data_IF_593383233564
#
_entry.id   IF_593383233564
#
_cell.length_a   1.000
_cell.length_b   1.000
_cell.length_c   1.000
_cell.angle_alpha   90.00
_cell.angle_beta   90.00
_cell.angle_gamma   90.00
#
_symmetry.space_group_name_H-M   'P 1'
#
loop_
_entity.id
_entity.type
_entity.pdbx_description
1 polymer ?
#
# COMPACT_ATOMS: atom_id res chain seq x y z
N UNK A 1 -21.53 10.58 6.60
CA UNK A 1 -21.63 9.71 7.34
C UNK A 1 -20.67 8.85 6.20
N UNK A 2 -19.21 8.78 6.47
CA UNK A 2 -18.21 7.97 6.06
C UNK A 2 -18.07 6.32 6.39
N UNK A 3 -18.49 5.41 5.58
CA UNK A 3 -18.42 4.00 6.31
C UNK A 3 -16.91 4.09 6.83
N UNK A 4 -16.44 4.48 7.82
CA UNK A 4 -15.51 3.44 8.40
C UNK A 4 -15.19 1.92 8.40
N UNK A 5 -14.56 1.39 7.65
CA UNK A 5 -15.01 -0.19 7.93
C UNK A 5 -15.08 -0.92 8.91
N UNK A 6 -16.24 -1.19 8.92
CA UNK A 6 -17.01 -1.61 9.87
C UNK A 6 -16.71 -3.30 10.42
N UNK A 7 -16.16 -3.69 9.85
CA UNK A 7 -15.68 -5.14 9.75
C UNK A 7 -14.18 -5.08 10.75
N UNK A 8 -14.23 -6.55 11.33
CA UNK A 8 -13.19 -6.74 11.88
C UNK A 8 -12.37 -6.72 10.89
N UNK A 9 -10.71 -6.82 11.11
CA UNK A 9 -9.32 -6.93 10.67
C UNK A 9 -9.30 -8.25 9.84
N UNK A 10 -8.74 -8.41 9.24
CA UNK A 10 -8.55 -9.94 8.72
C UNK A 10 -6.72 -10.45 9.65
N UNK A 11 -7.02 -11.47 10.82
CA UNK A 11 -7.72 -12.71 10.44
C UNK A 11 -9.29 -12.56 11.20
N UNK A 12 -9.60 -11.72 12.30
CA UNK A 12 -10.86 -12.21 12.85
C UNK A 12 -12.07 -11.83 11.54
N UNK A 13 -12.18 -11.28 10.64
CA UNK A 13 -13.15 -11.03 10.30
C UNK A 13 -13.28 -12.45 8.81
N UNK A 14 -12.39 -13.03 8.55
CA UNK A 14 -12.33 -14.25 8.29
C UNK A 14 -12.51 -15.43 8.79
N UNK A 15 -12.33 -15.76 10.41
CA UNK A 15 -13.15 -16.62 11.40
C UNK A 15 -14.51 -16.33 11.57
N UNK A 16 -14.79 -14.80 12.18
CA UNK A 16 -16.20 -14.77 11.88
C UNK A 16 -17.56 -14.78 11.06
N UNK A 17 -16.88 -14.95 9.32
CA UNK A 17 -17.41 -15.16 8.34
C UNK A 17 -17.58 -16.96 8.42
N UNK A 18 -16.68 -17.50 8.64
CA UNK A 18 -16.43 -19.08 8.73
C UNK A 18 -17.31 -19.56 9.83
N UNK A 19 -17.59 -19.04 10.97
CA UNK A 19 -18.31 -19.48 12.14
C UNK A 19 -19.86 -19.19 11.61
N UNK A 20 -20.08 -17.93 10.55
CA UNK A 20 -21.65 -17.65 10.34
C UNK A 20 -21.70 -18.79 9.27
N UNK A 21 -21.14 -19.38 8.08
CA UNK A 21 -21.01 -19.98 7.48
C UNK A 21 -21.43 -21.65 8.41
N UNK A 22 -20.77 -22.04 9.34
CA UNK A 22 -20.85 -23.33 10.24
C UNK A 22 -19.64 -24.01 10.10
N UNK A 23 -18.81 -23.33 10.16
CA UNK A 23 -17.23 -23.90 9.91
C UNK A 23 -16.21 -23.65 11.39
N UNK A 24 -17.03 -23.13 12.67
CA UNK A 24 -16.43 -22.96 13.84
C UNK A 24 -16.18 -24.77 14.55
N UNK A 25 -17.00 -25.27 14.55
CA UNK A 25 -17.42 -26.58 15.35
C UNK A 25 -18.56 -26.34 16.46
N UNK A 26 -19.07 -25.09 16.62
CA UNK A 26 -20.09 -24.51 17.37
C UNK A 26 -21.35 -25.35 17.55
N UNK A 27 -21.45 -26.21 18.90
CA UNK A 27 -22.67 -26.65 18.71
C UNK A 27 -24.07 -26.03 18.80
N UNK A 28 -24.29 -24.86 18.93
CA UNK A 28 -25.29 -24.43 18.66
C UNK A 28 -25.78 -23.81 17.33
N UNK A 29 -25.01 -24.42 16.16
CA UNK A 29 -25.04 -24.42 14.79
C UNK A 29 -26.38 -25.70 15.25
N UNK A 30 -27.93 -25.34 15.34
CA UNK A 30 -28.75 -26.19 15.35
C UNK A 30 -29.39 -26.25 13.56
N UNK A 31 -28.97 -27.06 12.61
CA UNK A 31 -29.66 -27.65 11.25
C UNK A 31 -29.10 -26.71 10.60
N UNK A 32 -28.15 -25.79 9.92
CA UNK A 32 -27.65 -25.62 8.26
C UNK A 32 -26.90 -26.16 7.89
N UNK A 33 -27.15 -27.76 7.27
CA UNK A 33 -26.34 -28.32 6.38
C UNK A 33 -25.63 -26.74 5.04
N UNK A 34 -24.17 -26.56 4.77
CA UNK A 34 -24.22 -25.46 4.34
C UNK A 34 -24.25 -25.81 2.64
N UNK A 35 -24.88 -27.11 2.66
CA UNK A 35 -25.69 -27.87 1.11
C UNK A 35 -27.41 -27.09 0.95
N UNK A 36 -27.76 -26.67 2.26
CA UNK A 36 -29.13 -26.28 2.40
C UNK A 36 -29.03 -24.65 2.24
N UNK A 37 -27.67 -24.16 2.57
CA UNK A 37 -28.11 -22.43 2.44
C UNK A 37 -27.47 -21.69 1.21
N UNK A 38 -26.46 -22.79 0.96
CA UNK A 38 -25.92 -22.57 -0.44
C UNK A 38 -25.98 -23.15 -1.84
N UNK A 39 -26.05 -22.76 -3.07
CA UNK A 39 -25.82 -23.69 -4.02
C UNK A 39 -24.74 -24.72 -3.78
N UNK A 40 -24.54 -26.16 -4.83
CA UNK A 40 -23.59 -26.88 -4.34
C UNK A 40 -22.64 -26.75 -4.73
N UNK A 41 -21.60 -25.62 -5.68
CA UNK A 41 -21.17 -25.23 -6.06
C UNK A 41 -20.08 -23.69 -5.38
N UNK A 42 -20.93 -23.22 -4.76
CA UNK A 42 -20.91 -22.30 -3.45
C UNK A 42 -20.29 -22.74 -2.62
N UNK A 43 -21.28 -24.19 -1.96
CA UNK A 43 -21.08 -24.91 -1.22
C UNK A 43 -19.61 -25.62 -0.70
N UNK A 44 -18.97 -26.28 -1.99
CA UNK A 44 -17.81 -26.44 -2.55
C UNK A 44 -16.53 -25.76 -2.15
N UNK A 45 -16.73 -24.68 -3.04
CA UNK A 45 -15.76 -23.14 -3.18
C UNK A 45 -15.47 -22.66 -1.78
N UNK A 46 -16.66 -22.37 -0.95
CA UNK A 46 -16.04 -22.30 0.47
C UNK A 46 -15.53 -22.92 1.39
N UNK A 47 -16.18 -24.27 0.87
CA UNK A 47 -15.18 -25.28 1.46
C UNK A 47 -13.71 -25.29 1.50
N UNK A 48 -13.44 -25.32 0.19
CA UNK A 48 -12.37 -25.27 -0.19
C UNK A 48 -11.09 -24.04 -0.06
N UNK A 49 -11.77 -22.74 0.09
CA UNK A 49 -11.44 -21.88 0.68
C UNK A 49 -11.21 -22.16 2.27
N UNK A 50 -12.01 -22.11 2.86
CA UNK A 50 -11.35 -22.52 4.17
C UNK A 50 -10.45 -23.71 4.57
N UNK A 51 -10.73 -24.75 3.95
CA UNK A 51 -9.31 -25.43 4.02
C UNK A 51 -7.98 -24.93 3.56
N UNK A 52 -7.68 -23.99 2.46
CA UNK A 52 -6.40 -23.53 2.07
C UNK A 52 -6.51 -22.16 2.94
N UNK A 53 -7.47 -21.84 3.88
CA UNK A 53 -6.82 -20.18 4.29
C UNK A 53 -6.46 -21.28 5.97
N UNK A 54 -6.97 -22.20 6.12
CA UNK A 54 -6.74 -22.88 7.72
C UNK A 54 -5.91 -23.85 7.24
N UNK A 55 -5.48 -25.14 6.63
CA UNK A 55 -4.53 -25.91 6.58
C UNK A 55 -3.59 -25.51 5.38
N UNK A 56 -4.07 -25.17 4.27
CA UNK A 56 -3.08 -24.64 3.23
C UNK A 56 -3.12 -25.80 2.08
N UNK A 57 -2.48 -26.21 1.41
CA UNK A 57 -2.67 -26.46 -0.13
C UNK A 57 -2.87 -28.36 0.17
N UNK A 58 -3.86 -28.80 -0.91
CA UNK A 58 -4.32 -30.03 -0.59
C UNK A 58 -3.74 -31.13 -0.92
N UNK A 59 -3.25 -31.48 0.36
CA UNK A 59 -1.67 -32.62 0.40
C UNK A 59 -2.85 -34.37 0.84
N UNK A 60 -3.72 -34.19 0.90
CA UNK A 60 -4.57 -35.32 1.32
C UNK A 60 -5.05 -36.50 -0.36
N UNK A 61 -4.87 -37.26 0.36
CA UNK A 61 -5.22 -38.75 -0.69
C UNK A 61 -6.53 -38.61 -1.75
N UNK A 62 -6.54 -38.69 -2.61
CA UNK A 62 -7.84 -38.35 -3.59
C UNK A 62 -8.64 -39.62 -3.46
N UNK A 63 -10.29 -39.10 -2.40
CA UNK A 63 -11.29 -39.86 -2.11
C UNK A 63 -11.76 -41.13 -2.94
N UNK A 64 -12.01 -42.21 -2.51
CA UNK A 64 -12.91 -42.90 -3.29
C UNK A 64 -14.39 -42.82 -3.97
N UNK A 65 -14.07 -43.11 -5.46
CA UNK A 65 -15.57 -42.65 -6.81
C UNK A 65 -16.56 -43.24 -6.24
N UNK A 66 -16.73 -43.82 -4.93
CA UNK A 66 -18.24 -44.14 -4.72
C UNK A 66 -18.62 -43.12 -3.47
N UNK A 67 -18.46 -41.92 -2.64
CA UNK A 67 -18.31 -40.63 -2.00
C UNK A 67 -18.29 -39.52 -2.99
N UNK A 68 -19.34 -39.11 -3.58
CA UNK A 68 -19.10 -38.08 -4.48
C UNK A 68 -19.45 -36.66 -3.84
N UNK A 69 -19.78 -36.79 -2.72
CA UNK A 69 -19.14 -35.32 -2.00
C UNK A 69 -17.82 -34.84 -1.58
N UNK A 70 -17.44 -36.31 -1.15
CA UNK A 70 -15.97 -35.97 -0.63
C UNK A 70 -14.93 -35.64 -1.80
N UNK A 71 -15.59 -36.41 -2.91
CA UNK A 71 -14.66 -36.22 -4.77
C UNK A 71 -14.86 -34.65 -4.87
N UNK A 72 -16.23 -34.05 -4.72
CA UNK A 72 -16.44 -32.60 -4.25
C UNK A 72 -15.45 -31.99 -3.97
N UNK A 73 -15.33 -31.89 -2.88
CA UNK A 73 -14.61 -31.18 -1.49
C UNK A 73 -12.99 -31.55 -2.51
N UNK A 74 -12.78 -32.49 -2.24
CA UNK A 74 -11.13 -32.84 -2.62
C UNK A 74 -11.18 -31.98 -4.09
N UNK A 75 -11.10 -32.00 -5.10
CA UNK A 75 -11.19 -31.68 -6.53
C UNK A 75 -11.61 -30.22 -6.24
N UNK A 76 -12.38 -29.38 -5.55
CA UNK A 76 -12.51 -28.01 -5.48
C UNK A 76 -11.48 -27.61 -4.45
N UNK A 77 -10.82 -28.21 -3.32
CA UNK A 77 -9.71 -27.53 -2.92
C UNK A 77 -8.09 -28.04 -3.13
N UNK A 78 -8.24 -29.29 -4.14
CA UNK A 78 -6.74 -29.62 -4.93
C UNK A 78 -6.97 -28.44 -6.58
N UNK A 79 -7.65 -27.65 -6.69
CA UNK A 79 -8.05 -26.86 -7.53
C UNK A 79 -7.33 -25.41 -7.24
N UNK A 80 -7.54 -25.08 -6.24
CA UNK A 80 -6.41 -24.17 -5.34
C UNK A 80 -5.43 -24.19 -5.51
N UNK A 81 -4.93 -25.48 -5.87
CA UNK A 81 -2.97 -25.70 -6.08
C UNK A 81 -2.43 -24.79 -4.79
N UNK A 82 -1.56 -23.37 -5.01
CA UNK A 82 -0.22 -22.76 -4.02
C UNK A 82 -1.34 -21.71 -3.38
N UNK A 83 -2.59 -21.32 -3.79
CA UNK A 83 -3.00 -20.56 -3.10
C UNK A 83 -2.98 -19.79 -1.74
N UNK A 84 -2.44 -18.33 -1.27
CA UNK A 84 -1.73 -18.26 -0.33
C UNK A 84 -3.03 -17.99 0.71
N UNK A 85 -2.57 -18.64 2.20
CA UNK A 85 -3.54 -18.39 3.02
C UNK A 85 -4.49 -16.94 2.95
N UNK A 86 -4.00 -15.81 3.08
CA UNK A 86 -4.29 -14.71 2.83
C UNK A 86 -5.30 -14.38 1.90
N UNK A 87 -5.13 -14.36 0.71
CA UNK A 87 -5.97 -14.79 -0.31
C UNK A 87 -7.21 -15.45 -0.43
N UNK A 88 -6.78 -16.78 0.39
CA UNK A 88 -8.27 -17.92 0.41
C UNK A 88 -9.19 -17.22 1.48
N UNK A 89 -8.73 -16.91 2.77
CA UNK A 89 -9.60 -16.14 3.58
C UNK A 89 -10.33 -14.64 2.87
N UNK A 90 -9.49 -13.86 2.06
CA UNK A 90 -10.28 -13.07 1.34
C UNK A 90 -11.40 -13.46 0.50
N UNK A 91 -11.00 -14.22 -0.83
CA UNK A 91 -12.23 -14.76 -1.65
C UNK A 91 -13.58 -15.71 -0.85
N UNK A 92 -13.09 -16.03 0.18
CA UNK A 92 -14.12 -16.64 1.26
C UNK A 92 -14.87 -15.86 1.55
N UNK A 93 -14.49 -14.53 1.89
CA UNK A 93 -15.32 -13.24 2.98
C UNK A 93 -16.33 -13.00 1.42
N UNK A 94 -15.37 -12.51 0.12
CA UNK A 94 -15.66 -11.81 -0.88
C UNK A 94 -16.97 -12.52 -1.57
N UNK A 95 -17.08 -14.26 -1.30
CA UNK A 95 -17.69 -15.38 -2.17
C UNK A 95 -19.18 -14.69 -0.65
N UNK A 96 -18.78 -14.88 0.19
CA UNK A 96 -20.17 -14.99 1.48
C UNK A 96 -20.86 -13.29 1.06
N UNK A 97 -20.08 -12.58 1.04
CA UNK A 97 -20.46 -10.87 0.84
C UNK A 97 -21.09 -10.78 -0.38
N UNK A 98 -20.81 -11.56 -1.51
CA UNK A 98 -21.39 -11.93 -2.87
C UNK A 98 -23.05 -12.17 -2.08
N UNK A 99 -22.69 -13.76 -1.44
CA UNK A 99 -24.07 -14.76 -1.88
C UNK A 99 -25.19 -13.86 -0.87
N UNK A 100 -24.52 -13.37 0.19
CA UNK A 100 -25.33 -12.63 1.64
C UNK A 100 -24.83 -11.74 2.33
N UNK A 101 -25.17 -10.22 1.25
CA UNK A 101 -24.47 -8.78 1.39
C UNK A 101 -24.68 -8.73 2.75
N UNK A 102 -26.03 -9.34 4.14
CA UNK A 102 -25.84 -8.63 5.40
C UNK A 102 -25.47 -9.95 6.42
N UNK A 103 -24.57 -10.79 6.14
CA UNK A 103 -24.15 -11.96 6.87
C UNK A 103 -23.45 -11.36 8.43
N UNK A 104 -22.61 -10.15 8.05
CA UNK A 104 -21.90 -9.47 9.02
C UNK A 104 -23.08 -8.66 10.60
N UNK A 105 -24.28 -8.01 10.08
CA UNK A 105 -25.43 -8.00 11.29
C UNK A 105 -25.93 -8.96 11.56
N UNK A 106 -26.03 -10.53 10.91
CA UNK A 106 -26.51 -11.10 11.88
C UNK A 106 -25.72 -12.37 12.03
N UNK A 107 -24.43 -12.11 11.76
CA UNK A 107 -23.56 -12.72 12.49
C UNK A 107 -23.16 -12.12 14.02
N UNK A 108 -23.14 -10.67 13.87
CA UNK A 108 -23.13 -9.64 15.22
C UNK A 108 -24.35 -9.61 16.26
N UNK A 109 -25.44 -9.79 15.47
CA UNK A 109 -26.81 -10.43 16.43
C UNK A 109 -27.21 -11.25 16.56
N UNK A 110 -26.04 -12.16 16.07
CA UNK A 110 -26.46 -13.76 17.00
C UNK A 110 -25.69 -13.82 18.16
N UNK A 111 -24.55 -13.27 18.46
CA UNK A 111 -23.76 -12.76 19.91
C UNK A 111 -24.34 -12.19 21.06
N UNK A 112 -25.24 -11.79 21.09
CA UNK A 112 -26.10 -11.12 22.42
C UNK A 112 -26.51 -12.32 23.12
N UNK A 113 -25.71 -13.12 24.28
CA UNK A 113 -26.56 -13.30 25.43
C UNK A 113 -26.00 -12.34 26.63
N UNK A 114 -26.52 -11.38 27.45
CA UNK A 114 -26.00 -10.33 28.35
C UNK A 114 -25.74 -11.15 29.49
N UNK A 115 -24.17 -11.11 29.50
CA UNK A 115 -23.70 -11.71 30.96
C UNK A 115 -24.08 -10.83 32.19
N UNK A 116 -24.73 -11.30 33.04
CA UNK A 116 -25.29 -10.93 34.13
C UNK A 116 -23.90 -10.26 35.03
N UNK A 117 -23.62 -8.76 35.27
CA UNK A 117 -22.81 -8.45 36.43
C UNK A 117 -23.26 -8.80 37.11
N UNK A 118 -22.16 -9.27 38.00
CA UNK A 118 -22.29 -9.23 39.50
C UNK A 118 -20.94 -8.17 40.19
N UNK A 119 -21.41 -7.45 40.66
CA UNK A 119 -21.36 -6.17 41.29
C UNK A 119 -20.33 -6.48 42.18
N UNK A 120 -18.64 -6.13 42.17
CA UNK A 120 -18.54 -5.80 43.15
C UNK A 120 -17.85 -4.79 43.53
N UNK A 121 -17.86 -4.57 45.10
CA UNK A 121 -17.89 -3.08 46.01
C UNK A 121 -16.46 -2.28 45.74
N UNK A 122 -16.22 -1.24 45.72
CA UNK A 122 -15.07 -0.14 45.78
C UNK A 122 -14.86 -0.62 47.81
N UNK A 123 -13.80 -0.55 47.71
CA UNK A 123 -13.09 0.18 48.98
C UNK A 123 -11.67 -0.19 48.38
N UNK A 124 -10.67 1.58 48.55
CA UNK A 124 -9.63 1.87 48.47
C UNK A 124 -9.39 2.20 50.20
N UNK A 125 -8.53 1.51 50.74
CA UNK A 125 -7.25 1.72 51.14
C UNK A 125 -5.94 1.78 51.11
N UNK A 126 -5.91 3.25 50.53
CA UNK A 126 -4.78 3.57 51.03
C UNK A 126 -3.53 4.18 52.51
N UNK A 127 -2.14 3.05 52.23
CA UNK A 127 -1.37 3.41 52.88
C UNK A 127 -0.17 3.55 52.46
N UNK A 128 1.01 4.16 52.51
CA UNK A 128 2.41 4.99 51.48
C UNK A 128 3.23 4.38 52.73
N UNK A 129 4.69 3.62 52.12
CA UNK A 129 5.88 3.65 53.42
C UNK A 129 6.91 4.41 52.17
N UNK A 130 8.00 5.16 52.94
CA UNK A 130 9.02 6.08 52.54
C UNK A 130 10.13 5.44 52.33
N UNK A 131 11.28 5.79 51.52
CA UNK A 131 12.49 5.49 51.26
C UNK A 131 13.34 4.85 52.52
N UNK A 132 14.55 4.22 51.89
CA UNK A 132 15.48 4.53 52.38
C UNK A 132 16.77 3.87 51.17
N UNK A 133 17.94 4.35 51.58
CA UNK A 133 19.11 4.93 50.19
C UNK A 133 20.14 4.37 51.48
N UNK A 134 21.10 4.00 49.88
CA UNK A 134 22.73 3.41 50.23
C UNK A 134 23.06 2.21 49.67
N UNK A 135 23.98 1.57 48.82
CA UNK A 135 25.49 2.02 48.77
C UNK A 135 25.93 1.14 47.53
N UNK A 136 27.38 1.53 47.30
CA UNK A 136 28.05 1.82 45.99
C UNK A 136 28.69 0.22 46.05
N UNK A 137 29.41 -0.16 45.03
CA UNK A 137 30.52 -0.46 44.95
C UNK A 137 30.60 -0.52 43.36
N UNK A 138 31.81 0.15 42.88
CA UNK A 138 32.72 0.31 41.14
C UNK A 138 33.80 -0.91 41.15
N UNK A 139 33.76 -1.20 39.86
CA UNK A 139 34.89 -1.15 39.18
C UNK A 139 34.96 -2.18 38.20
N UNK A 140 35.38 -2.00 36.76
CA UNK A 140 36.83 -1.49 36.02
C UNK A 140 36.89 -1.54 35.00
N UNK A 141 37.66 -0.49 34.16
CA UNK A 141 37.59 -0.64 32.75
C UNK A 141 38.99 -1.65 32.56
N UNK A 142 39.49 -1.68 31.56
CA UNK A 142 40.52 -2.19 30.38
C UNK A 142 40.01 -1.91 28.83
N UNK A 143 41.40 -1.43 28.32
CA UNK A 143 41.12 -1.15 26.45
C UNK A 143 41.99 -2.02 26.17
N UNK A 144 41.72 -2.21 25.26
CA UNK A 144 42.19 -1.80 23.83
C UNK A 144 43.13 -3.78 23.14
N UNK A 145 42.36 -4.44 22.20
CA UNK A 145 43.31 -4.45 20.63
C UNK A 145 43.14 -4.87 19.81
N UNK A 146 43.95 -4.16 18.78
CA UNK A 146 43.55 -4.72 17.25
C UNK A 146 43.45 -5.83 16.39
N UNK A 147 42.33 -5.94 15.33
CA UNK A 147 42.41 -7.10 14.26
C UNK A 147 41.55 -6.78 12.99
N UNK A 148 42.60 -6.62 12.41
CA UNK A 148 42.41 -6.57 10.99
C UNK A 148 41.97 -7.39 10.06
N UNK A 149 40.91 -7.42 9.12
CA UNK A 149 41.38 -8.47 7.93
C UNK A 149 40.52 -7.57 6.53
N UNK A 150 41.24 -6.83 5.81
CA UNK A 150 41.74 -7.16 4.32
C UNK A 150 40.38 -6.97 3.92
N UNK A 151 40.12 -5.94 2.39
CA UNK A 151 38.80 -5.94 1.72
C UNK A 151 40.00 -6.31 0.44
N UNK A 152 38.97 -7.58 -0.70
CA UNK A 152 39.34 -7.62 -1.65
C UNK A 152 39.00 -7.06 -2.46
N UNK A 153 39.35 -6.10 -2.89
CA UNK A 153 38.76 -4.96 -4.49
C UNK A 153 38.24 -6.13 -5.54
N UNK A 154 37.48 -6.25 -6.24
CA UNK A 154 37.00 -6.54 -7.96
C UNK A 154 37.22 -4.94 -8.46
N UNK A 155 37.75 -5.21 -9.44
CA UNK A 155 38.30 -4.28 -10.51
C UNK A 155 37.53 -4.08 -11.24
N UNK A 156 36.44 -3.29 -11.35
CA UNK A 156 35.45 -3.15 -12.64
C UNK A 156 35.74 -2.12 -13.21
N UNK A 157 35.91 -2.50 -14.58
CA UNK A 157 36.28 -1.59 -16.36
C UNK A 157 35.19 0.07 -15.85
N UNK A 158 36.11 0.67 -16.01
CA UNK A 158 35.29 2.07 -16.44
C UNK A 158 34.93 2.36 -17.83
N UNK A 159 33.45 2.18 -17.77
CA UNK A 159 33.42 2.86 -19.37
C UNK A 159 33.00 4.13 -18.96
N UNK A 160 33.87 5.08 -19.99
CA UNK A 160 33.63 6.18 -20.37
C UNK A 160 32.74 6.45 -21.02
N UNK A 161 31.86 7.96 -19.83
CA UNK A 161 30.65 8.47 -20.70
C UNK A 161 29.76 9.14 -19.65
N UNK A 162 30.04 9.56 -18.31
CA UNK A 162 29.71 10.59 -18.01
C UNK A 162 30.74 12.07 -17.44
N UNK A 163 29.69 13.03 -17.42
CA UNK A 163 30.57 13.95 -16.82
C UNK A 163 30.45 13.71 -15.37
N UNK A 164 31.91 13.58 -14.93
CA UNK A 164 32.30 12.74 -14.00
C UNK A 164 31.65 13.01 -12.34
N UNK A 165 30.55 12.30 -12.26
CA UNK A 165 30.53 12.44 -10.66
C UNK A 165 31.65 11.64 -9.81
N UNK A 166 32.46 12.61 -9.68
CA UNK A 166 33.36 12.17 -8.65
C UNK A 166 33.03 12.07 -6.93
N UNK A 167 31.91 12.17 -6.90
CA UNK A 167 31.54 12.49 -5.54
C UNK A 167 30.57 11.58 -5.31
N UNK A 168 30.67 10.53 -4.75
CA UNK A 168 29.65 9.83 -3.77
C UNK A 168 29.64 10.40 -2.26
N UNK A 169 28.48 9.91 -1.57
CA UNK A 169 27.83 10.39 -0.38
C UNK A 169 28.11 11.67 0.00
N UNK A 170 27.88 12.67 -1.52
CA UNK A 170 27.79 14.15 -0.74
C UNK A 170 26.65 14.74 -1.80
N UNK A 171 25.81 16.04 -1.06
CA UNK A 171 25.38 16.81 -2.22
C UNK A 171 25.82 17.34 -2.32
N UNK A 172 25.54 17.43 -3.95
CA UNK A 172 26.21 18.40 -4.93
C UNK A 172 24.85 18.71 -5.96
N UNK A 173 25.13 20.60 -5.84
CA UNK A 173 24.29 21.65 -6.72
C UNK A 173 24.76 21.48 -8.32
N UNK A 174 24.42 20.55 -9.06
CA UNK A 174 24.31 20.51 -10.79
C UNK A 174 23.90 22.19 -11.04
N UNK A 175 24.81 22.51 -12.30
CA UNK A 175 24.58 23.96 -12.96
C UNK A 175 23.70 23.50 -13.72
N UNK A 176 22.59 23.92 -13.89
CA UNK A 176 21.02 23.42 -14.94
C UNK A 176 21.09 24.83 -15.55
N UNK A 177 20.65 24.24 -17.28
CA UNK A 177 20.42 25.11 -17.93
C UNK A 177 18.99 25.32 -18.25
N UNK A 178 18.60 26.04 -19.42
CA UNK A 178 17.35 25.68 -20.28
C UNK A 178 15.83 26.27 -19.39
N UNK A 179 14.55 26.00 -19.80
CA UNK A 179 13.91 26.61 -19.63
C UNK A 179 12.87 26.02 -17.96
N UNK A 180 13.62 26.81 -17.12
CA UNK A 180 13.32 25.67 -15.92
C UNK A 180 11.85 26.59 -15.61
N UNK A 181 11.18 24.93 -14.77
CA UNK A 181 9.87 25.34 -14.41
C UNK A 181 9.85 26.05 -12.96
N UNK A 182 8.50 26.17 -12.94
CA UNK A 182 8.30 28.05 -11.75
C UNK A 182 8.64 26.45 -10.43
N UNK A 183 8.86 27.25 -8.74
CA UNK A 183 8.61 26.82 -7.89
C UNK A 183 7.39 26.41 -7.68
N UNK A 184 7.47 24.73 -6.99
CA UNK A 184 6.44 24.64 -7.11
C UNK A 184 6.12 23.00 -6.11
N UNK A 185 5.49 22.96 -4.98
CA UNK A 185 5.25 21.61 -4.54
C UNK A 185 4.21 20.54 -4.66
N UNK A 186 4.22 19.44 -4.53
CA UNK A 186 3.27 18.16 -4.70
C UNK A 186 3.52 18.04 -6.16
N UNK A 187 4.46 17.99 -7.06
CA UNK A 187 4.84 17.76 -8.22
C UNK A 187 5.05 16.55 -8.53
N UNK A 188 4.66 15.47 -8.97
CA UNK A 188 4.79 14.18 -9.81
C UNK A 188 6.58 14.41 -10.28
N UNK A 189 7.09 13.42 -10.09
CA UNK A 189 8.57 13.31 -11.05
C UNK A 189 8.84 11.60 -11.48
N UNK A 190 8.86 11.47 -12.22
CA UNK A 190 9.14 10.42 -13.34
C UNK A 190 10.56 10.36 -14.04
N UNK A 191 12.03 9.26 -13.76
CA UNK A 191 13.28 9.21 -14.85
C UNK A 191 12.37 8.03 -15.39
N UNK A 192 13.16 8.11 -16.87
CA UNK A 192 12.98 7.71 -17.79
C UNK A 192 14.22 7.40 -18.61
N UNK A 193 15.39 6.37 -18.28
CA UNK A 193 16.96 6.76 -19.40
C UNK A 193 16.97 7.97 -18.74
N UNK A 194 17.55 8.47 -19.43
CA UNK A 194 18.42 10.03 -19.27
C UNK A 194 17.19 11.35 -18.92
N UNK A 195 16.34 11.06 -19.01
CA UNK A 195 15.52 11.80 -18.77
C UNK A 195 14.61 12.05 -17.06
N UNK A 196 14.45 12.99 -16.71
CA UNK A 196 13.62 13.62 -15.65
C UNK A 196 12.59 14.18 -15.98
N UNK A 197 11.03 13.97 -15.68
CA UNK A 197 9.80 14.50 -16.48
C UNK A 197 9.24 14.88 -15.06
N UNK A 198 8.96 15.95 -14.70
CA UNK A 198 7.84 16.50 -13.58
C UNK A 198 6.45 17.11 -14.61
N UNK A 199 5.25 16.51 -13.87
CA UNK A 199 4.37 16.93 -14.07
C UNK A 199 3.78 17.50 -12.80
N UNK A 200 2.31 18.80 -13.02
CA UNK A 200 1.80 19.36 -12.15
C UNK A 200 2.33 20.34 -11.16
N UNK A 201 1.34 19.91 -9.69
CA UNK A 201 2.07 20.51 -8.89
C UNK A 201 1.01 21.71 -8.65
N UNK A 202 1.22 22.15 -7.32
CA UNK A 202 1.02 23.62 -6.71
C UNK A 202 2.25 24.75 -6.84
N UNK A 203 1.71 26.21 -7.44
CA UNK A 203 2.52 27.28 -7.34
C UNK A 203 1.48 28.19 -7.01
N UNK A 204 1.37 28.48 -5.98
CA UNK A 204 0.99 29.39 -5.25
C UNK A 204 -0.45 29.84 -5.01
N UNK A 205 -0.87 28.10 -4.63
CA UNK A 205 -2.47 27.81 -4.57
C UNK A 205 -2.76 27.55 -6.25
N UNK A 206 -2.10 27.39 -7.03
CA UNK A 206 -2.80 27.08 -8.45
C UNK A 206 -2.10 25.96 -8.57
N UNK A 207 -3.17 24.64 -9.01
CA UNK A 207 -2.57 23.64 -9.32
C UNK A 207 -2.09 24.04 -10.71
N UNK A 208 -1.44 23.03 -11.57
CA UNK A 208 -0.22 23.22 -12.66
C UNK A 208 -0.64 21.87 -13.68
N UNK A 209 -0.67 22.42 -14.80
CA UNK A 209 -0.87 20.74 -15.63
C UNK A 209 0.44 20.98 -16.66
N UNK A 210 1.45 21.79 -16.54
CA UNK A 210 2.56 21.81 -17.55
C UNK A 210 3.21 20.42 -17.08
N UNK A 211 3.61 19.99 -18.31
CA UNK A 211 4.90 19.06 -18.26
C UNK A 211 6.41 19.08 -18.91
N UNK A 212 7.72 19.02 -17.88
CA UNK A 212 8.80 19.56 -18.28
C UNK A 212 9.81 18.55 -17.85
N UNK A 213 10.48 18.60 -18.57
CA UNK A 213 12.00 17.26 -19.25
C UNK A 213 13.11 18.15 -18.70
N UNK A 214 14.16 17.56 -17.72
CA UNK A 214 15.11 17.58 -17.10
C UNK A 214 16.10 16.44 -18.17
N UNK A 215 16.87 16.76 -19.27
CA UNK A 215 17.81 15.93 -19.82
C UNK A 215 19.17 15.69 -18.80
N UNK A 216 19.30 14.60 -17.98
CA UNK A 216 20.10 14.39 -17.16
C UNK A 216 21.57 14.60 -17.53
N UNK A 217 21.68 14.11 -19.24
CA UNK A 217 23.28 13.97 -19.36
C UNK A 217 23.65 15.46 -19.73
N UNK A 218 22.82 16.73 -20.15
CA UNK A 218 23.37 17.81 -20.64
C UNK A 218 22.85 18.92 -19.35
N UNK A 219 22.03 18.60 -18.32
CA UNK A 219 21.16 19.27 -17.07
C UNK A 219 20.33 20.37 -17.92
N UNK A 220 19.37 20.15 -18.87
CA UNK A 220 18.85 21.12 -19.07
C UNK A 220 17.66 20.84 -19.19
N UNK A 221 16.64 21.79 -19.26
CA UNK A 221 15.16 22.10 -19.34
C UNK A 221 14.82 22.36 -20.24
N UNK A 222 13.52 21.79 -20.62
CA UNK A 222 12.33 22.12 -21.52
C UNK A 222 11.04 21.67 -21.04
N UNK A 223 10.15 23.05 -21.42
CA UNK A 223 9.31 22.29 -21.51
C UNK A 223 8.54 21.28 -22.83
N UNK A 224 7.88 20.21 -22.04
CA UNK A 224 7.03 19.47 -23.50
C UNK A 224 6.07 19.82 -23.67
N UNK A 225 5.58 20.18 -25.11
CA UNK A 225 4.90 20.65 -25.65
C UNK A 225 3.84 19.03 -26.03
N UNK A 226 2.88 18.98 -25.11
CA UNK A 226 1.54 18.15 -25.33
C UNK A 226 0.71 18.33 -25.67
N UNK A 227 0.03 17.08 -26.85
CA UNK A 227 -0.72 17.78 -27.21
C UNK A 227 -2.07 16.48 -26.25
N UNK A 228 -3.21 16.79 -27.01
CA UNK A 228 -4.45 16.29 -26.56
C UNK A 228 -5.42 15.59 -27.49
N UNK A 229 -5.35 14.25 -27.10
CA UNK A 229 -6.33 13.70 -27.92
C UNK A 229 -7.59 13.96 -27.91
N UNK A 230 -8.10 14.31 -29.58
CA UNK A 230 -9.23 14.26 -29.89
C UNK A 230 -9.99 13.22 -30.03
N UNK A 231 -10.71 12.59 -29.10
CA UNK A 231 -11.67 11.63 -29.49
C UNK A 231 -12.60 11.54 -30.51
N UNK A 232 -12.88 10.54 -31.54
CA UNK A 232 -13.79 10.40 -32.92
C UNK A 232 -15.31 10.83 -32.50
N UNK A 233 -16.07 12.04 -33.17
CA UNK A 233 -17.27 11.96 -33.51
C UNK A 233 -18.12 11.76 -32.76
N UNK A 234 -18.28 10.54 -32.13
CA UNK A 234 -19.30 10.27 -30.67
C UNK A 234 -19.44 11.25 -29.49
N UNK A 235 -18.32 12.15 -28.98
CA UNK A 235 -18.79 13.08 -27.77
C UNK A 235 -18.24 13.63 -28.19
N UNK A 236 -18.29 15.10 -28.18
CA UNK A 236 -17.19 16.52 -28.71
C UNK A 236 -16.97 17.00 -27.89
N UNK A 237 -16.24 16.13 -26.00
CA UNK A 237 -15.59 17.18 -25.55
C UNK A 237 -14.44 16.83 -25.42
N UNK A 238 -13.38 17.77 -25.29
CA UNK A 238 -12.00 17.52 -25.78
C UNK A 238 -11.25 16.96 -24.39
N UNK A 239 -9.94 15.85 -23.98
CA UNK A 239 -9.99 15.34 -23.22
C UNK A 239 -9.01 16.84 -22.58
N UNK A 240 -10.21 17.47 -21.14
CA UNK A 240 -9.08 18.28 -20.89
C UNK A 240 -8.53 18.00 -19.84
N UNK A 241 -7.19 18.01 -19.88
CA UNK A 241 -6.03 17.82 -18.85
C UNK A 241 -6.23 18.65 -17.75
N UNK A 242 -6.94 18.37 -16.60
CA UNK A 242 -6.63 18.85 -15.52
C UNK A 242 -5.61 19.24 -14.46
N UNK A 243 -5.60 20.57 -14.14
CA UNK A 243 -4.27 20.54 -13.17
C UNK A 243 -4.61 19.58 -11.83
N UNK A 244 -3.48 19.47 -11.66
CA UNK A 244 -3.53 18.30 -10.84
C UNK A 244 -2.18 18.86 -9.36
N UNK A 245 -2.19 18.40 -8.50
CA UNK A 245 -1.19 18.28 -7.25
C UNK A 245 -1.43 17.08 -6.43
N UNK A 246 -0.26 16.35 -5.81
CA UNK A 246 -0.01 15.52 -4.69
C UNK A 246 -0.47 14.20 -5.73
N UNK A 247 -0.57 14.13 -7.13
CA UNK A 247 -0.53 12.95 -7.96
C UNK A 247 1.08 12.57 -7.79
N UNK A 248 0.91 11.10 -8.60
CA UNK A 248 2.16 10.13 -9.06
C UNK A 248 2.72 10.02 -10.07
N UNK A 249 3.70 10.24 -10.44
CA UNK A 249 3.98 9.77 -12.26
C UNK A 249 5.15 8.62 -12.41
N UNK A 250 4.15 7.51 -12.93
CA UNK A 250 4.85 6.28 -13.11
C UNK A 250 5.66 5.92 -14.34
N UNK A 251 6.46 5.79 -15.04
CA UNK A 251 6.98 5.06 -15.90
C UNK A 251 6.55 3.95 -16.17
N UNK A 252 6.10 3.75 -17.32
CA UNK A 252 5.47 2.20 -17.79
C UNK A 252 5.37 1.93 -18.93
N UNK A 253 6.35 1.33 -19.53
CA UNK A 253 6.35 0.82 -20.75
C UNK A 253 6.76 2.52 -21.53
N UNK A 254 6.26 3.02 -22.23
CA UNK A 254 6.47 3.75 -23.39
C UNK A 254 5.94 5.51 -22.87
N UNK A 255 5.21 4.93 -21.62
CA UNK A 255 3.96 5.97 -21.03
C UNK A 255 4.11 6.69 -19.84
N UNK A 256 4.39 7.76 -19.48
CA UNK A 256 3.92 8.45 -17.90
C UNK A 256 2.58 8.11 -17.70
N UNK A 257 2.65 7.70 -16.68
CA UNK A 257 1.22 7.26 -15.90
C UNK A 257 0.77 8.58 -14.78
N UNK A 258 0.17 9.22 -15.16
CA UNK A 258 -0.06 10.32 -13.94
C UNK A 258 -1.28 9.50 -12.96
N UNK A 259 -1.31 9.44 -12.11
CA UNK A 259 -2.61 8.41 -11.24
C UNK A 259 -2.54 9.27 -9.67
N UNK A 260 -3.74 9.10 -9.26
CA UNK A 260 -3.84 9.66 -7.88
C UNK A 260 -3.75 11.21 -7.83
N UNK A 261 -3.60 12.13 -6.63
CA UNK A 261 -4.02 13.10 -6.43
C UNK A 261 -5.06 13.61 -6.47
N UNK A 262 -5.40 15.46 -6.21
CA UNK A 262 -6.01 15.75 -6.46
C UNK A 262 -6.23 16.96 -7.31
N UNK A 263 -7.70 17.88 -7.85
CA UNK A 263 -8.26 18.84 -8.95
C UNK A 263 -8.52 19.88 -7.50
N UNK A 264 -9.12 20.86 -8.43
CA UNK A 264 -10.04 22.42 -7.81
C UNK A 264 -10.93 21.38 -7.67
N UNK A 265 -11.39 20.47 -8.31
CA UNK A 265 -13.03 19.71 -8.78
C UNK A 265 -13.25 19.24 -7.98
N UNK A 266 -13.68 18.90 -6.54
CA UNK A 266 -14.13 17.97 -5.37
C UNK A 266 -14.79 16.93 -6.12
N UNK A 267 -15.82 17.11 -7.28
CA UNK A 267 -16.27 15.98 -7.80
C UNK A 267 -15.63 14.86 -8.77
N UNK A 268 -14.22 15.39 -9.00
CA UNK A 268 -13.35 14.71 -9.78
C UNK A 268 -13.15 12.97 -9.09
N UNK A 269 -13.55 11.87 -9.70
CA UNK A 269 -13.19 10.79 -9.86
C UNK A 269 -11.60 10.54 -9.26
N UNK A 270 -11.61 9.47 -8.71
CA UNK A 270 -9.56 8.95 -9.52
C UNK A 270 -9.67 8.54 -11.02
N UNK A 271 -8.46 9.32 -11.47
CA UNK A 271 -8.45 9.12 -12.94
C UNK A 271 -7.19 8.31 -12.96
N UNK A 272 -7.04 7.56 -14.13
CA UNK A 272 -5.10 7.28 -14.81
C UNK A 272 -5.12 7.73 -15.99
N UNK A 273 -4.54 9.04 -16.28
CA UNK A 273 -3.41 9.87 -17.38
C UNK A 273 -2.57 9.15 -17.87
N UNK A 274 -2.31 8.76 -19.08
CA UNK A 274 -1.38 8.51 -19.90
C UNK A 274 -0.52 9.36 -21.00
N UNK A 275 0.52 9.63 -20.51
CA UNK A 275 1.22 10.51 -21.50
C UNK A 275 2.27 9.53 -22.36
N UNK A 276 1.59 9.50 -23.92
CA UNK A 276 2.34 8.80 -24.37
C UNK A 276 3.73 9.50 -24.37
N UNK A 277 5.39 9.24 -24.28
CA UNK A 277 6.91 9.66 -24.83
C UNK A 277 6.57 9.52 -26.07
N UNK A 278 6.62 9.08 -27.41
CA UNK A 278 7.12 8.73 -28.48
C UNK A 278 6.06 9.95 -29.17
N UNK A 279 4.87 10.14 -29.32
CA UNK A 279 4.20 11.02 -29.86
C UNK A 279 3.63 12.25 -28.95
N UNK A 280 3.73 12.35 -27.71
CA UNK A 280 3.76 13.72 -27.07
C UNK A 280 2.31 13.65 -26.70
N UNK A 281 1.37 12.90 -26.41
CA UNK A 281 0.06 12.88 -26.37
C UNK A 281 -0.33 12.27 -24.71
N UNK A 282 -1.24 13.13 -24.67
CA UNK A 282 -2.31 12.88 -23.21
C UNK A 282 -3.76 11.71 -23.63
N UNK A 283 -3.82 10.88 -23.04
CA UNK A 283 -5.14 9.69 -22.73
C UNK A 283 -5.66 9.46 -21.34
N UNK A 284 -6.63 9.30 -21.41
CA UNK A 284 -7.25 8.94 -20.57
C UNK A 284 -7.36 7.32 -20.65
N UNK A 285 -6.67 6.72 -19.75
CA UNK A 285 -6.99 5.40 -19.65
C UNK A 285 -8.43 4.87 -19.07
N UNK A 286 -9.06 4.16 -19.23
CA UNK A 286 -10.03 3.22 -18.83
C UNK A 286 -9.92 1.99 -18.07
N UNK A 287 -10.07 2.48 -16.98
CA UNK A 287 -9.69 1.55 -15.72
C UNK A 287 -11.16 0.80 -15.52
N UNK A 288 -11.66 -0.53 -14.77
CA UNK A 288 -12.56 -1.14 -13.90
C UNK A 288 -12.12 -1.75 -12.96
N UNK A 289 -13.57 -2.39 -12.38
CA UNK A 289 -13.65 -2.70 -10.77
C UNK A 289 -14.00 -1.75 -9.98
N UNK A 290 -13.24 -1.86 -9.03
CA UNK A 290 -13.56 -0.32 -7.70
C UNK A 290 -12.24 0.23 -7.82
N UNK A 291 -12.25 1.86 -8.08
CA UNK A 291 -11.13 2.23 -8.36
C UNK A 291 -11.50 3.19 -6.70
N UNK A 292 -9.93 3.77 -6.25
CA UNK A 292 -10.50 4.19 -4.84
C UNK A 292 -11.03 5.81 -4.78
N UNK A 293 -11.04 6.41 -3.61
CA UNK A 293 -11.70 7.24 -4.04
C UNK A 293 -10.55 8.37 -4.12
N UNK A 294 -11.06 9.65 -4.78
CA UNK A 294 -9.96 10.77 -5.14
C UNK A 294 -9.25 11.08 -3.54
N UNK A 295 -8.01 11.50 -4.17
CA UNK A 295 -6.98 11.44 -2.70
C UNK A 295 -5.75 11.74 -3.29
N UNK A 296 -5.05 12.53 -2.13
CA UNK A 296 -3.68 13.16 -2.34
C UNK A 296 -2.41 13.06 -1.10
N UNK A 297 -1.16 13.09 -1.39
CA UNK A 297 -0.58 12.30 -0.19
C UNK A 297 -0.41 11.20 0.06
N UNK A 298 -1.10 10.45 -0.80
CA UNK A 298 -0.78 9.11 -0.95
C UNK A 298 0.32 8.51 -1.78
N UNK A 299 1.20 6.97 -1.44
CA UNK A 299 1.85 6.68 -2.02
C UNK A 299 1.33 5.72 -3.49
N UNK A 300 2.08 5.58 -4.51
CA UNK A 300 2.39 4.82 -5.51
C UNK A 300 3.18 4.20 -5.99
N UNK A 301 3.42 2.81 -5.90
CA UNK A 301 4.36 2.02 -5.99
C UNK A 301 4.14 0.75 -7.37
N UNK A 302 5.01 0.44 -8.34
CA UNK A 302 4.98 -0.41 -9.24
C UNK A 302 5.66 -1.41 -9.09
N UNK A 303 5.08 -2.04 -9.04
CA UNK A 303 5.38 -4.03 -8.99
C UNK A 303 4.96 -5.24 -9.95
N UNK A 304 6.05 -5.57 -10.62
CA UNK A 304 5.82 -6.27 -11.96
C UNK A 304 4.99 -5.08 -12.53
N UNK A 305 3.77 -5.51 -12.83
CA UNK A 305 2.78 -5.48 -13.32
C UNK A 305 1.81 -4.66 -13.05
N UNK A 306 1.98 -4.24 -11.63
CA UNK A 306 1.22 -4.01 -10.58
C UNK A 306 1.22 -2.57 -10.37
N UNK A 307 0.26 -1.46 -9.97
CA UNK A 307 0.15 -0.45 -9.01
C UNK A 307 -0.37 -0.81 -7.64
N UNK A 308 0.58 -0.24 -6.97
CA UNK A 308 0.13 -0.88 -5.12
C UNK A 308 -0.06 0.74 -5.05
N UNK A 309 -1.28 0.81 -4.15
CA UNK A 309 -1.40 2.52 -3.70
C UNK A 309 -2.06 1.99 -2.22
N UNK A 310 -1.52 3.20 -1.12
CA UNK A 310 -1.84 3.41 -0.10
C UNK A 310 -1.56 4.64 0.57
N UNK A 311 -2.86 4.60 1.69
CA UNK A 311 -3.17 5.52 2.13
C UNK A 311 -3.45 7.11 1.63
N UNK A 312 -2.81 8.20 2.06
CA UNK A 312 -3.24 9.77 1.29
C UNK A 312 -4.75 9.98 2.00
N UNK A 313 -5.05 10.82 1.64
CA UNK A 313 -6.34 11.89 2.26
C UNK A 313 -7.39 12.56 0.90
N UNK A 314 -8.79 11.84 1.80
CA UNK A 314 -9.42 12.28 0.31
C UNK A 314 -10.03 13.94 0.99
N UNK A 315 -11.14 14.56 -0.15
CA UNK A 315 -11.38 15.80 -0.62
C UNK A 315 -12.24 15.95 0.71
N UNK A 316 -12.46 15.55 1.53
CA UNK A 316 -13.06 15.43 2.78
C UNK A 316 -12.28 15.63 4.25
N UNK A 317 -10.90 15.94 3.96
CA UNK A 317 -10.03 15.70 4.51
C UNK A 317 -10.13 14.31 5.66
N UNK A 318 -10.67 13.09 5.52
CA UNK A 318 -10.22 12.26 5.83
C UNK A 318 -9.24 11.28 5.52
N UNK A 319 -8.31 11.49 6.30
CA UNK A 319 -7.11 10.43 6.04
C UNK A 319 -7.61 8.73 5.94
N UNK A 320 -6.53 8.30 5.26
CA UNK A 320 -6.71 6.85 5.08
C UNK A 320 -5.58 5.80 4.83
N UNK A 321 -5.89 4.77 4.84
CA UNK A 321 -5.29 3.37 4.81
C UNK A 321 -5.67 2.40 4.27
N UNK A 322 -6.45 2.50 3.54
CA UNK A 322 -6.67 1.55 2.73
C UNK A 322 -6.15 1.77 1.67
N UNK A 323 -5.19 0.17 0.77
CA UNK A 323 -4.86 -0.86 0.04
C UNK A 323 -5.44 -1.09 -1.52
N UNK A 324 -5.32 -0.23 -2.01
CA UNK A 324 -6.12 -0.52 -3.43
C UNK A 324 -4.85 -0.79 -4.87
N UNK A 325 -5.42 -2.60 -5.39
CA UNK A 325 -4.13 -2.11 -6.76
C UNK A 325 -4.94 -2.09 -8.02
N UNK A 326 -3.97 -2.01 -9.05
CA UNK A 326 -4.64 -1.37 -10.46
C UNK A 326 -3.31 -2.64 -11.01
N UNK A 327 -4.02 -3.43 -11.63
CA UNK A 327 -3.33 -4.14 -12.69
C UNK A 327 -3.25 -3.72 -14.05
N UNK A 328 -1.89 -3.43 -14.45
CA UNK A 328 -1.67 -2.00 -15.58
C UNK A 328 -2.08 -3.53 -17.08
N UNK A 329 -2.10 -4.43 -16.88
CA UNK A 329 -2.83 -5.68 -18.31
C UNK A 329 -3.78 -5.65 -18.32
N UNK A 330 -4.33 -5.34 -17.22
CA UNK A 330 -6.24 -5.81 -17.59
C UNK A 330 -6.44 -4.13 -17.18
N UNK A 331 -6.07 -3.34 -16.33
CA UNK A 331 -6.82 -1.79 -15.92
C UNK A 331 -7.82 -2.05 -15.03
N UNK A 332 -7.95 -3.38 -14.29
CA UNK A 332 -8.77 -3.27 -13.33
C UNK A 332 -8.25 -3.25 -12.08
N UNK A 333 -8.87 -2.61 -11.53
CA UNK A 333 -8.99 -1.89 -9.23
C UNK A 333 -9.11 -3.48 -8.67
N UNK A 334 -9.04 -3.30 -7.58
CA UNK A 334 -9.01 -4.25 -6.49
C UNK A 334 -8.87 -3.66 -5.16
N UNK A 335 -10.07 -3.43 -4.20
CA UNK A 335 -9.35 -3.34 -3.32
C UNK A 335 -9.05 -4.11 -1.84
N UNK A 336 -7.68 -3.98 -1.27
CA UNK A 336 -7.24 -4.87 -0.39
C UNK A 336 -7.18 -4.76 0.84
N UNK A 337 -7.71 -5.41 1.42
CA UNK A 337 -7.90 -6.09 3.44
C UNK A 337 -6.49 -7.12 3.96
N UNK A 338 -5.00 -5.99 3.50
CA UNK A 338 -4.46 -7.24 3.99
C UNK A 338 -4.47 -7.53 5.02
N UNK A 339 -3.61 -8.80 5.83
CA UNK A 339 -3.75 -9.19 7.14
C UNK A 339 -2.22 -8.86 8.01
N UNK A 340 -2.85 -8.91 9.31
CA UNK A 340 -2.03 -7.60 10.21
C UNK A 340 -2.56 -6.55 10.43
N UNK A 341 -1.43 -5.87 11.37
CA UNK A 341 -1.32 -4.30 11.45
C UNK A 341 -1.27 -3.45 10.75
N UNK A 342 -2.31 -3.13 9.72
CA UNK A 342 -1.64 -1.79 8.87
C UNK A 342 -1.08 -0.34 9.47
N UNK A 343 0.06 0.64 8.64
CA UNK A 343 -0.15 1.58 9.00
C UNK A 343 -1.47 2.54 9.23
N UNK A 344 -1.75 3.73 10.62
CA UNK A 344 -2.36 4.01 10.52
C UNK A 344 -2.72 5.02 9.69
N UNK A 345 -4.14 5.40 9.64
CA UNK A 345 -3.85 6.39 8.48
C UNK A 345 -3.64 7.78 8.56
N UNK A 346 -2.96 7.36 7.09
CA UNK A 346 -1.98 9.06 6.80
C UNK A 346 -1.82 9.68 5.60
N UNK A 347 -0.86 10.63 5.45
CA UNK A 347 -0.89 11.19 4.34
C UNK A 347 0.99 11.69 4.01
N UNK A 348 1.12 12.18 3.05
CA UNK A 348 2.40 12.51 3.01
C UNK A 348 3.86 11.47 3.35
N UNK A 349 3.42 10.23 3.51
CA UNK A 349 4.35 9.36 3.66
C UNK A 349 5.27 9.09 2.38
N UNK A 350 6.70 8.12 2.93
CA UNK A 350 7.07 7.70 1.46
C UNK A 350 6.97 6.57 1.52
N UNK A 351 6.77 5.99 0.16
CA UNK A 351 6.87 4.34 0.28
C UNK A 351 8.17 3.66 -1.13
N UNK A 352 8.63 2.73 -0.68
CA UNK A 352 9.00 2.15 -1.46
C UNK A 352 9.37 0.36 -1.21
N UNK A 353 9.35 -0.07 -2.66
CA UNK A 353 9.55 -2.09 -2.67
C UNK A 353 11.30 -2.35 -2.57
N UNK A 354 11.29 -3.15 -1.56
CA UNK A 354 12.66 -3.78 -1.84
C UNK A 354 12.10 -5.50 -2.76
N UNK A 355 12.98 -5.91 -3.20
CA UNK A 355 13.47 -6.82 -3.52
C UNK A 355 11.95 -7.72 -4.57
N UNK A 356 11.83 -7.03 -4.87
CA UNK A 356 10.03 -6.89 -6.00
C UNK A 356 8.99 -7.77 -4.89
N UNK A 357 8.91 -8.04 -3.49
CA UNK A 357 7.99 -8.32 -2.66
C UNK A 357 7.65 -7.98 -1.23
N UNK A 358 8.22 -6.67 -1.03
CA UNK A 358 8.35 -6.03 0.50
C UNK A 358 7.93 -4.52 -0.02
N UNK A 359 6.57 -4.34 0.28
CA UNK A 359 6.14 -2.27 -0.22
C UNK A 359 6.29 -2.12 1.32
N UNK A 360 7.04 -1.23 1.35
CA UNK A 360 7.75 -0.69 2.68
C UNK A 360 7.04 0.89 2.74
N UNK A 361 6.47 1.10 3.79
CA UNK A 361 5.84 2.70 4.73
C UNK A 361 6.55 2.97 5.20
N UNK A 362 7.24 4.23 5.36
CA UNK A 362 7.65 5.31 6.03
C UNK A 362 7.32 6.29 6.67
N UNK A 363 7.11 7.11 7.90
CA UNK A 363 6.66 8.08 8.21
C UNK A 363 5.22 8.90 7.94
N UNK A 364 5.23 9.97 7.29
CA UNK A 364 4.06 10.11 6.96
C UNK A 364 3.54 10.97 8.22
N UNK A 365 1.92 11.83 8.22
CA UNK A 365 1.67 12.20 9.32
C UNK A 365 -0.04 12.11 9.63
N UNK A 366 -0.56 12.02 10.63
CA UNK A 366 -2.23 12.73 10.61
C UNK A 366 -2.35 14.19 10.61
N UNK A 367 -3.17 14.56 11.20
CA UNK A 367 -3.59 16.01 11.46
C UNK A 367 -3.06 16.76 12.40
N UNK A 368 -2.42 15.93 13.77
CA UNK A 368 -1.31 16.22 14.87
C UNK A 368 -0.09 15.72 14.31
N UNK A 369 0.12 14.95 14.22
CA UNK A 369 1.10 13.53 14.44
C UNK A 369 1.90 13.15 12.99
N UNK A 370 3.05 13.88 12.96
CA UNK A 370 4.02 13.03 11.78
C UNK A 370 4.28 11.93 12.59
N UNK A 371 4.69 10.76 12.02
CA UNK A 371 5.03 9.66 11.99
C UNK A 371 6.81 8.81 12.10
N UNK A 372 7.41 8.27 12.69
CA UNK A 372 8.57 7.96 12.04
C UNK A 372 8.86 6.10 11.95
N UNK A 373 7.52 5.25 12.03
CA UNK A 373 7.48 4.47 12.14
C UNK A 373 7.51 3.19 10.59
N UNK A 374 8.62 2.50 10.31
CA UNK A 374 8.14 1.83 9.20
C UNK A 374 7.58 0.44 9.36
N UNK A 375 6.31 0.62 8.45
CA UNK A 375 5.43 -0.88 7.85
C UNK A 375 5.79 -1.16 6.52
N UNK A 376 6.24 -2.79 6.77
CA UNK A 376 6.09 -3.98 5.37
C UNK A 376 5.10 -4.46 5.28
N UNK A 377 4.65 -4.60 3.61
CA UNK A 377 3.90 -5.31 3.51
C UNK A 377 4.77 -6.25 2.56
N UNK A 378 4.63 -7.69 2.99
CA UNK A 378 4.59 -8.80 2.22
C UNK A 378 3.63 -9.07 0.82
N UNK A 379 4.15 -8.51 -0.13
CA UNK A 379 3.18 -9.08 -1.16
C UNK A 379 2.66 -9.77 -1.62
N UNK A 380 3.47 -11.04 -1.30
CA UNK A 380 3.20 -12.55 -1.68
C UNK A 380 2.41 -12.86 -1.05
N UNK A 381 2.34 -12.73 0.02
CA UNK A 381 1.44 -13.15 1.61
C UNK A 381 0.10 -11.82 1.78
N UNK A 382 -0.20 -11.02 1.71
CA UNK A 382 -0.57 -9.47 1.86
C UNK A 382 -0.46 -9.67 3.21
N UNK A 383 0.64 -9.84 3.95
CA UNK A 383 0.47 -9.61 5.66
C UNK A 383 0.89 -7.96 5.64
N UNK A 384 0.72 -7.45 6.67
CA UNK A 384 1.22 -5.96 7.62
C UNK A 384 2.61 -6.47 8.59
N UNK A 385 3.65 -6.13 8.21
CA UNK A 385 4.44 -6.44 9.73
C UNK A 385 5.03 -4.79 10.37
N UNK A 386 5.70 -4.69 11.01
CA UNK A 386 6.47 -3.72 11.89
C UNK A 386 7.83 -4.26 12.34
N UNK A 387 8.89 -4.21 11.23
CA UNK A 387 10.32 -4.89 11.76
C UNK A 387 11.10 -4.17 12.71
N UNK A 388 11.36 -4.36 13.77
CA UNK A 388 12.40 -3.71 14.62
C UNK A 388 13.54 -2.65 13.56
N UNK A 389 13.46 -1.55 13.89
CA UNK A 389 15.08 -0.41 13.32
C UNK A 389 15.79 -0.77 13.94
N UNK A 390 17.19 -0.68 13.42
CA UNK A 390 18.20 -0.22 14.06
C UNK A 390 19.36 0.61 13.61
N UNK A 391 19.78 1.20 14.50
CA UNK A 391 20.60 2.84 14.13
C UNK A 391 20.20 3.68 14.74
N UNK A 392 20.26 4.95 14.15
CA UNK A 392 19.26 6.39 14.30
C UNK A 392 18.31 6.43 13.37
N UNK A 393 17.15 6.49 14.18
CA UNK A 393 15.76 6.48 13.48
C UNK A 393 15.72 7.59 12.99
N UNK A 394 15.24 8.02 11.30
CA UNK A 394 14.94 9.41 11.64
C UNK A 394 13.64 9.94 12.37
N UNK A 395 13.74 11.08 12.51
CA UNK A 395 12.77 11.80 13.11
C UNK A 395 11.64 11.83 12.67
N UNK A 396 9.96 11.94 13.34
CA UNK A 396 9.06 11.83 12.57
C UNK A 396 9.09 13.09 11.46
N UNK A 397 8.57 12.58 10.75
CA UNK A 397 8.41 13.22 8.83
C UNK A 397 7.25 13.24 8.25
N UNK A 398 6.65 13.91 7.77
CA UNK A 398 5.80 14.13 6.54
C UNK A 398 6.16 14.96 5.30
N UNK A 399 5.72 14.75 4.34
CA UNK A 399 6.10 15.19 3.42
C UNK A 399 7.34 15.19 2.83
N UNK A 400 7.97 14.28 2.94
CA UNK A 400 9.64 13.62 2.40
C UNK A 400 9.34 12.69 1.33
N UNK A 401 11.05 12.92 0.10
CA UNK A 401 11.10 11.85 -0.15
C UNK A 401 11.81 10.83 -0.32
N UNK A 402 11.67 9.43 -0.81
CA UNK A 402 12.25 8.87 -1.13
C UNK A 402 12.58 7.96 -2.43
N UNK A 403 13.49 7.63 -2.49
CA UNK A 403 14.38 6.51 -3.79
C UNK A 403 14.95 5.25 -3.26
N UNK A 404 14.93 4.22 -4.14
CA UNK A 404 15.86 3.32 -3.55
C UNK A 404 16.81 3.25 -4.79
N UNK A 405 18.32 3.33 -4.05
CA UNK A 405 19.65 2.63 -4.84
C UNK A 405 20.25 1.66 -4.60
N UNK A 406 20.13 0.52 -5.26
CA UNK A 406 20.36 -0.58 -5.08
C UNK A 406 19.74 -1.09 -3.76
N UNK A 407 20.27 -1.71 -2.50
CA UNK A 407 20.13 -2.23 -1.38
C UNK A 407 19.15 -0.86 -0.82
N UNK A 408 19.39 -0.40 -0.83
CA UNK A 408 19.69 1.08 0.13
C UNK A 408 17.93 2.20 -0.50
N UNK A 409 17.58 2.69 0.61
CA UNK A 409 16.28 3.17 0.58
C UNK A 409 16.75 4.58 1.14
N UNK A 410 17.05 5.86 0.50
CA UNK A 410 17.21 7.23 1.20
C UNK A 410 16.10 7.94 0.99
N UNK A 411 16.01 8.20 2.56
CA UNK A 411 15.12 9.02 2.47
C UNK A 411 14.85 10.69 2.77
N UNK A 412 14.36 11.68 2.47
CA UNK A 412 15.39 13.33 2.11
C UNK A 412 14.08 13.85 2.50
N UNK A 413 14.34 15.06 3.31
CA UNK A 413 13.29 16.28 3.50
C UNK A 413 12.29 16.02 4.42
N UNK A 414 11.33 16.85 4.08
CA UNK A 414 9.94 16.51 4.66
C UNK A 414 10.03 17.90 5.83
N UNK A 415 8.86 17.55 6.73
CA UNK A 415 8.74 19.06 7.97
C UNK A 415 8.03 17.64 9.19
N UNK A 416 8.60 18.29 10.40
CA UNK A 416 8.26 17.58 11.44
C UNK A 416 6.75 18.44 12.33
N UNK A 417 6.31 18.17 13.70
CA UNK A 417 5.32 18.94 13.67
C UNK A 417 5.40 20.51 14.78
N UNK A 418 7.41 20.14 14.85
CA UNK A 418 7.78 21.50 15.68
C UNK A 418 8.41 22.55 14.54
N UNK A 419 8.75 21.82 13.00
CA UNK A 419 9.39 22.88 12.33
C UNK A 419 8.63 24.07 11.51
#
# INVERSE_FOLDING_TARGET
MARASSGLAYPERFYAAAAYVGFDGSPNSNDKDIGSRFSTDVALILYALYQQATVGPCNVPKPSLWNPVEQGKWKSWKQLGNMVSAEAMRLFVKILEEEEPGWYSRASNSVLEPVTDVQMNHNAIVEPIIENRNSFAETKTISAENGGLIETQDIDVVSEGLGSVVVYDQWTSPTITGQRPKGRYEHAAAVVEDKMYIYGGNHNGRYLSDLHVLDLRSCTWSKVEAKVESKSVETPSPVNITPSAGHSLIPWENKLLSIAGHTKDPSETFQVKAFDLQIGTWSMLNTYGKPPVSRGGQSVTLVGTTLVIFGGQDAKQTLLNDLHILDLETLTWDEIDAVGVPPSPRSGHAAAVHAERYLLIFGGGSHATCFNDLHVLDLQTMEWSRPTQQGEIPVPRAGHAGVTVGENWFIVGGGDNKS
#
